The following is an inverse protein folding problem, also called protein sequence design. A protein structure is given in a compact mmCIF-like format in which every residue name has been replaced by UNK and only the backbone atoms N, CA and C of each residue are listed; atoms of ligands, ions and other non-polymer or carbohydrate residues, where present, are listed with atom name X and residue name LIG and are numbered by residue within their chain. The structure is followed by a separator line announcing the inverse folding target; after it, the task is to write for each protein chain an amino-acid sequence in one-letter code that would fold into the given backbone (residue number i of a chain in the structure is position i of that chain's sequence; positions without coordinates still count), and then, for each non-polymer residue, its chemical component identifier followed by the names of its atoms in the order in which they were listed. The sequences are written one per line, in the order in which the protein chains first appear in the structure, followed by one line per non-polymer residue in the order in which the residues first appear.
data_IF_507404814922
#
_entry.id   IF_507404814922
#
_cell.length_a   1.000
_cell.length_b   1.000
_cell.length_c   1.000
_cell.angle_alpha   90.00
_cell.angle_beta   90.00
_cell.angle_gamma   90.00
#
_symmetry.space_group_name_H-M   'P 1'
#
loop_
_entity.id
_entity.type
_entity.pdbx_description
1 polymer ?
#
# COMPACT_ATOMS: atom_id res chain seq x y z
N UNK A 1 29.30 -41.75 -31.15
CA UNK A 1 29.29 -40.55 -32.00
C UNK A 1 30.33 -39.59 -31.38
N UNK A 2 31.21 -39.36 -32.23
CA UNK A 2 32.68 -39.05 -32.15
C UNK A 2 33.18 -38.19 -33.01
N UNK A 3 34.36 -37.23 -32.85
CA UNK A 3 35.04 -36.30 -32.81
C UNK A 3 34.81 -34.93 -32.59
N UNK A 4 35.12 -34.10 -31.99
CA UNK A 4 36.77 -33.91 -31.98
C UNK A 4 36.95 -32.38 -33.14
N UNK A 5 37.30 -31.59 -32.40
CA UNK A 5 38.71 -30.97 -33.04
C UNK A 5 38.52 -29.58 -33.77
N UNK A 6 38.80 -28.62 -34.52
CA UNK A 6 39.51 -27.93 -34.14
C UNK A 6 39.55 -26.28 -33.81
N UNK A 7 40.81 -25.88 -33.46
CA UNK A 7 41.40 -23.99 -33.11
C UNK A 7 40.74 -23.08 -34.20
N UNK A 8 41.31 -21.86 -33.49
CA UNK A 8 41.52 -20.57 -34.11
C UNK A 8 41.64 -19.40 -33.14
N UNK A 9 43.03 -19.28 -33.11
CA UNK A 9 43.79 -18.22 -32.32
C UNK A 9 44.70 -17.13 -33.20
N UNK A 10 44.25 -15.40 -33.18
CA UNK A 10 45.62 -14.74 -33.09
C UNK A 10 44.36 -13.46 -32.84
N UNK A 11 44.79 -13.04 -32.21
CA UNK A 11 46.07 -11.91 -31.30
C UNK A 11 46.58 -10.99 -32.69
N UNK A 12 46.33 -9.16 -32.00
CA UNK A 12 46.69 -8.33 -32.10
C UNK A 12 46.66 -6.88 -31.58
N UNK A 13 48.13 -6.45 -31.11
CA UNK A 13 48.05 -5.57 -30.00
C UNK A 13 47.75 -4.03 -30.74
N UNK A 14 48.25 -2.92 -30.62
CA UNK A 14 48.74 -2.25 -29.41
C UNK A 14 48.22 -1.14 -28.76
N UNK A 15 48.84 -0.36 -27.89
CA UNK A 15 49.03 1.01 -26.78
C UNK A 15 48.44 2.01 -27.42
N UNK A 16 47.83 3.10 -26.89
CA UNK A 16 48.48 3.41 -25.59
C UNK A 16 47.53 4.65 -24.98
N UNK A 17 47.63 4.44 -23.98
CA UNK A 17 46.59 5.80 -23.30
C UNK A 17 46.37 5.28 -21.33
N UNK A 18 47.53 5.92 -20.35
CA UNK A 18 47.28 5.63 -19.20
C UNK A 18 46.32 7.26 -18.14
N UNK A 19 45.92 6.86 -17.19
CA UNK A 19 45.35 7.93 -16.74
C UNK A 19 45.87 8.69 -15.57
N UNK A 20 44.91 9.70 -14.57
CA UNK A 20 44.53 9.28 -13.43
C UNK A 20 44.05 10.38 -12.60
N UNK A 21 43.34 9.62 -11.52
CA UNK A 21 43.01 10.59 -10.49
C UNK A 21 43.27 9.76 -9.00
N UNK A 22 43.30 11.06 -8.19
CA UNK A 22 44.33 11.28 -7.37
C UNK A 22 44.64 12.31 -6.12
N UNK A 23 43.78 11.61 -5.41
CA UNK A 23 42.98 12.44 -4.51
C UNK A 23 43.76 12.04 -2.75
N UNK A 24 44.78 13.12 -2.67
CA UNK A 24 45.71 13.32 -1.18
C UNK A 24 46.71 14.46 -1.45
N UNK A 25 46.59 14.87 -0.34
CA UNK A 25 46.89 15.07 1.29
C UNK A 25 47.52 16.20 1.26
N UNK A 26 46.83 16.97 2.71
CA UNK A 26 47.68 17.47 3.61
C UNK A 26 46.88 18.58 4.39
N UNK A 27 47.11 18.95 5.61
CA UNK A 27 46.99 20.00 6.36
C UNK A 27 47.71 20.84 6.94
N UNK A 28 47.76 21.89 7.04
CA UNK A 28 47.94 22.91 7.85
C UNK A 28 49.26 23.31 8.25
N UNK A 29 50.01 24.40 8.64
CA UNK A 29 50.24 25.18 9.92
C UNK A 29 52.05 24.64 9.79
N UNK A 30 53.80 25.38 10.41
CA UNK A 30 53.16 26.52 11.28
C UNK A 30 54.51 27.48 11.56
N UNK A 31 54.66 28.27 11.84
CA UNK A 31 55.63 29.56 12.74
C UNK A 31 56.81 29.84 11.41
N UNK A 32 56.72 31.27 10.98
CA UNK A 32 57.94 32.04 12.13
C UNK A 32 59.59 31.83 12.13
N UNK A 33 60.37 32.31 11.72
CA UNK A 33 60.26 34.31 11.88
C UNK A 33 61.45 34.39 10.92
N UNK A 34 62.23 35.78 11.19
CA UNK A 34 62.40 37.00 11.63
C UNK A 34 63.06 38.38 10.92
N UNK A 35 63.18 39.24 11.65
CA UNK A 35 63.76 40.60 11.27
C UNK A 35 65.15 40.81 10.61
N UNK A 36 65.00 42.36 9.71
CA UNK A 36 65.60 43.19 10.52
C UNK A 36 65.20 44.73 10.42
N UNK A 37 65.68 45.69 11.66
CA UNK A 37 66.06 47.14 11.92
C UNK A 37 65.99 47.84 10.61
N UNK A 38 65.40 49.40 10.78
CA UNK A 38 64.77 50.25 11.24
C UNK A 38 64.87 51.56 11.09
N UNK A 39 63.76 52.59 11.52
CA UNK A 39 64.18 53.75 11.76
C UNK A 39 63.04 55.04 11.85
N UNK A 40 62.56 55.65 12.48
CA UNK A 40 61.92 56.73 12.85
C UNK A 40 61.77 58.16 12.41
N UNK A 41 60.34 58.64 12.14
CA UNK A 41 60.07 60.20 12.79
C UNK A 41 58.45 60.42 12.60
N UNK A 42 58.48 61.21 13.54
CA UNK A 42 57.00 61.83 13.82
C UNK A 42 56.65 62.62 12.79
N UNK A 43 55.44 63.13 12.83
CA UNK A 43 55.04 64.16 13.51
C UNK A 43 53.62 64.26 13.44
N UNK A 44 52.84 65.76 14.25
CA UNK A 44 51.41 66.31 13.73
C UNK A 44 50.42 65.35 14.35
N UNK A 45 49.42 65.69 15.47
CA UNK A 45 48.17 65.08 14.88
C UNK A 45 47.11 66.46 14.18
N UNK A 46 46.78 65.81 13.55
CA UNK A 46 45.17 66.96 12.85
C UNK A 46 43.73 66.40 13.33
N UNK A 47 43.21 66.66 14.45
CA UNK A 47 41.61 66.85 14.53
C UNK A 47 40.53 66.82 14.00
N UNK A 48 40.49 66.39 12.95
CA UNK A 48 39.42 66.42 11.99
C UNK A 48 38.01 65.63 12.61
N UNK A 49 37.27 66.76 13.66
CA UNK A 49 36.05 66.65 14.24
C UNK A 49 35.03 66.06 13.33
N UNK A 50 34.11 64.85 13.28
CA UNK A 50 33.65 64.40 12.23
C UNK A 50 32.40 65.31 11.88
N UNK A 51 31.98 66.11 10.83
CA UNK A 51 30.90 66.67 11.33
C UNK A 51 29.63 65.57 10.68
N UNK A 52 28.72 65.79 11.78
CA UNK A 52 27.03 64.85 12.05
C UNK A 52 26.73 65.22 11.15
N UNK A 53 26.19 64.40 10.24
CA UNK A 53 25.25 64.86 8.80
C UNK A 53 24.16 64.17 9.50
N UNK A 54 23.34 64.97 9.44
CA UNK A 54 21.71 64.64 9.81
C UNK A 54 21.47 64.06 8.49
N UNK A 55 20.88 62.91 8.05
CA UNK A 55 20.51 61.64 7.32
C UNK A 55 18.90 62.25 7.49
N UNK A 56 18.49 63.01 6.38
CA UNK A 56 16.54 62.93 6.66
C UNK A 56 16.13 61.37 7.18
N UNK A 57 15.18 62.00 7.94
CA UNK A 57 14.14 61.26 8.38
C UNK A 57 13.59 59.91 7.23
N UNK A 58 13.88 58.68 6.77
CA UNK A 58 13.54 57.82 6.33
C UNK A 58 12.72 57.16 6.95
N UNK A 59 11.03 57.19 6.26
CA UNK A 59 10.00 56.98 7.49
C UNK A 59 10.12 55.65 7.74
N UNK A 60 9.69 55.02 9.04
CA UNK A 60 10.16 53.82 9.11
C UNK A 60 9.00 53.02 8.27
N UNK A 61 10.03 52.34 7.01
CA UNK A 61 9.33 51.15 6.37
C UNK A 61 9.08 49.98 7.36
N UNK A 62 7.94 49.83 7.26
CA UNK A 62 6.55 49.43 7.98
C UNK A 62 7.05 47.38 7.90
N UNK A 63 8.13 47.11 8.88
CA UNK A 63 8.42 46.09 8.93
C UNK A 63 7.73 45.63 10.00
N UNK A 64 6.57 45.40 9.62
CA UNK A 64 5.32 44.92 10.24
C UNK A 64 5.74 42.91 10.92
N UNK A 65 5.39 42.78 12.30
CA UNK A 65 6.07 41.95 12.21
C UNK A 65 4.63 40.56 12.21
N UNK A 66 3.84 41.01 11.42
CA UNK A 66 2.66 40.43 11.12
C UNK A 66 2.49 38.60 10.95
N UNK A 67 3.40 38.53 10.53
CA UNK A 67 3.57 37.08 10.03
C UNK A 67 2.85 35.89 10.97
N UNK A 68 3.03 35.68 11.96
CA UNK A 68 3.11 34.58 12.87
C UNK A 68 1.82 34.18 13.10
N UNK A 69 0.92 35.16 13.34
CA UNK A 69 -0.30 35.28 14.30
C UNK A 69 -1.64 34.81 12.70
N UNK A 70 -1.26 35.05 11.26
CA UNK A 70 -2.42 34.79 10.19
C UNK A 70 -1.51 33.59 9.83
N UNK A 71 -0.76 33.41 9.89
CA UNK A 71 -0.15 32.01 9.42
C UNK A 71 -1.00 30.99 10.50
N UNK A 72 -0.99 31.17 11.47
CA UNK A 72 -1.81 30.40 12.47
C UNK A 72 -3.40 30.25 12.16
N UNK A 73 -3.86 31.95 11.71
CA UNK A 73 -4.98 31.78 11.93
C UNK A 73 -5.55 30.66 10.34
N UNK A 74 -4.78 30.92 9.62
CA UNK A 74 -5.19 29.68 8.20
C UNK A 74 -4.99 28.98 8.24
N UNK A 75 -3.95 28.04 8.95
CA UNK A 75 -3.95 26.68 9.57
C UNK A 75 -5.33 25.93 10.00
N UNK A 76 -5.69 27.15 11.32
CA UNK A 76 -7.09 26.74 12.26
C UNK A 76 -8.22 26.29 11.58
N UNK A 77 -8.64 27.51 9.99
CA UNK A 77 -9.46 27.53 9.44
C UNK A 77 -8.87 26.11 8.41
N UNK A 78 -7.83 26.10 7.88
CA UNK A 78 -8.10 24.60 6.68
C UNK A 78 -8.41 23.18 7.27
N UNK A 79 -7.74 23.58 8.64
CA UNK A 79 -8.29 22.42 9.61
C UNK A 79 -9.45 21.95 10.31
N UNK A 80 -10.48 23.34 10.40
CA UNK A 80 -11.68 23.46 10.82
C UNK A 80 -12.73 22.93 10.01
N UNK A 81 -12.04 23.31 8.09
CA UNK A 81 -12.82 23.12 6.95
C UNK A 81 -12.58 21.23 6.55
N UNK A 82 -11.30 20.71 6.54
CA UNK A 82 -11.05 19.33 6.49
C UNK A 82 -11.90 18.31 7.59
N UNK A 83 -11.89 19.12 8.99
CA UNK A 83 -12.60 18.15 9.89
C UNK A 83 -14.03 18.32 10.03
N UNK A 84 -15.01 19.09 9.37
CA UNK A 84 -15.90 19.60 9.28
C UNK A 84 -16.89 19.74 10.76
N UNK A 85 -15.79 21.05 11.40
CA UNK A 85 -16.04 21.33 12.92
C UNK A 85 -15.58 22.79 12.79
N UNK A 86 -16.04 23.77 13.63
CA UNK A 86 -15.74 25.17 13.85
C UNK A 86 -14.69 25.23 14.91
N UNK A 87 -13.29 25.31 14.08
CA UNK A 87 -12.66 25.40 15.54
C UNK A 87 -12.00 26.89 15.93
N UNK A 88 -12.44 27.63 14.81
CA UNK A 88 -11.94 29.09 14.95
C UNK A 88 -12.25 30.00 16.52
N UNK A 89 -13.64 29.21 16.80
CA UNK A 89 -14.05 30.46 18.05
C UNK A 89 -13.91 29.47 19.30
N UNK A 90 -13.26 28.57 19.38
CA UNK A 90 -13.22 27.62 20.54
C UNK A 90 -11.65 27.99 21.22
N UNK A 91 -11.62 27.45 22.11
CA UNK A 91 -10.57 27.66 23.33
C UNK A 91 -8.98 26.95 22.77
N UNK A 92 -8.01 27.77 22.55
CA UNK A 92 -7.02 27.43 22.10
C UNK A 92 -6.26 25.82 23.12
N UNK A 93 -6.36 25.18 24.05
CA UNK A 93 -6.15 23.95 24.74
C UNK A 93 -7.30 23.13 24.19
N UNK A 94 -8.85 23.07 24.29
CA UNK A 94 -9.41 22.52 23.50
C UNK A 94 -9.11 22.46 21.89
N UNK A 95 -8.97 23.47 21.20
CA UNK A 95 -8.59 23.19 19.81
C UNK A 95 -7.70 21.93 19.56
N UNK A 96 -6.32 22.17 20.64
CA UNK A 96 -5.11 20.88 20.54
C UNK A 96 -5.35 19.55 20.75
N UNK A 97 -6.21 19.85 21.82
CA UNK A 97 -6.98 18.54 22.58
C UNK A 97 -8.09 17.94 21.48
N UNK A 98 -8.73 18.39 20.42
CA UNK A 98 -9.11 18.32 19.43
C UNK A 98 -8.45 17.57 18.49
N UNK A 99 -7.46 17.96 17.85
CA UNK A 99 -6.88 17.61 16.99
C UNK A 99 -5.61 16.22 17.34
N UNK A 100 -5.42 16.25 18.75
CA UNK A 100 -4.86 15.44 19.62
C UNK A 100 -5.44 13.88 19.10
N UNK A 101 -7.34 14.73 19.34
CA UNK A 101 -7.94 13.07 19.58
C UNK A 101 -8.56 12.95 18.26
N UNK A 102 -8.62 13.85 17.26
CA UNK A 102 -8.86 13.21 16.47
C UNK A 102 -7.62 12.42 15.28
N UNK A 103 -6.47 12.60 15.61
CA UNK A 103 -5.23 11.60 15.34
C UNK A 103 -5.32 10.31 16.15
N UNK A 104 -5.76 10.47 17.16
CA UNK A 104 -5.95 8.67 18.04
C UNK A 104 -7.14 8.02 17.14
N UNK A 105 -8.03 8.71 16.70
CA UNK A 105 -9.32 8.38 16.34
C UNK A 105 -8.77 7.69 14.78
N UNK A 106 -8.20 8.22 13.83
CA UNK A 106 -7.39 7.34 12.69
C UNK A 106 -6.71 6.85 13.18
N UNK A 107 -5.83 6.82 14.26
CA UNK A 107 -4.90 5.55 14.61
C UNK A 107 -5.45 4.15 14.84
N UNK A 108 -6.91 4.55 15.98
CA UNK A 108 -7.80 3.37 15.84
C UNK A 108 -8.67 3.08 14.84
N UNK A 109 -9.02 3.52 13.53
CA UNK A 109 -9.10 3.34 12.60
C UNK A 109 -8.33 2.15 11.58
N UNK A 110 -7.14 2.76 11.55
CA UNK A 110 -6.30 2.19 10.67
C UNK A 110 -5.97 0.69 11.27
N UNK A 111 -5.96 0.87 12.99
CA UNK A 111 -5.73 -0.46 13.73
C UNK A 111 -6.97 -1.28 13.42
N UNK A 112 -8.21 -0.75 13.40
CA UNK A 112 -9.06 -1.73 13.11
C UNK A 112 -9.06 -2.20 11.62
N UNK A 113 -8.86 -1.64 10.48
CA UNK A 113 -8.66 -2.13 9.37
C UNK A 113 -8.18 -3.24 9.03
N UNK A 114 -6.67 -2.73 9.82
CA UNK A 114 -4.93 -4.12 9.46
C UNK A 114 -5.96 -5.84 10.28
N UNK A 115 -7.06 -5.45 11.15
CA UNK A 115 -7.70 -6.23 11.76
C UNK A 115 -8.59 -7.56 10.66
N UNK A 116 -9.44 -6.16 10.53
CA UNK A 116 -10.21 -6.81 9.17
C UNK A 116 -9.81 -7.26 7.92
N UNK A 117 -8.75 -7.27 7.40
CA UNK A 117 -7.94 -7.67 6.66
C UNK A 117 -7.24 -8.93 6.89
N UNK A 118 -6.36 -9.31 8.17
CA UNK A 118 -6.06 -10.48 8.60
C UNK A 118 -7.16 -11.18 8.60
N UNK A 119 -8.25 -10.92 9.25
CA UNK A 119 -9.30 -11.86 9.65
C UNK A 119 -10.02 -12.34 8.21
N UNK A 120 -10.08 -11.74 7.15
CA UNK A 120 -10.43 -11.43 5.60
C UNK A 120 -9.74 -12.71 5.57
N UNK A 121 -8.67 -12.88 5.43
CA UNK A 121 -7.11 -13.05 4.57
C UNK A 121 -7.27 -14.95 5.74
N UNK A 122 -7.43 -14.91 6.83
CA UNK A 122 -7.98 -16.06 7.52
C UNK A 122 -8.83 -17.14 7.06
N UNK A 123 -10.37 -16.12 6.66
CA UNK A 123 -11.33 -16.75 6.23
C UNK A 123 -10.85 -17.46 4.91
N UNK A 124 -10.21 -16.92 3.41
CA UNK A 124 -9.90 -17.14 2.77
C UNK A 124 -8.88 -18.34 2.73
N UNK A 125 -8.07 -18.61 3.59
CA UNK A 125 -7.30 -19.96 3.85
C UNK A 125 -8.34 -20.60 4.82
N UNK A 126 -9.65 -20.41 5.52
CA UNK A 126 -10.61 -21.61 5.87
C UNK A 126 -11.42 -22.27 4.97
N UNK A 127 -11.44 -21.29 4.05
CA UNK A 127 -13.06 -21.98 2.56
C UNK A 127 -12.04 -22.77 1.85
N UNK A 128 -10.61 -23.27 1.73
CA UNK A 128 -10.01 -24.60 1.32
C UNK A 128 -10.12 -24.22 -0.19
N UNK A 129 -10.97 -23.25 -0.78
CA UNK A 129 -10.94 -23.01 -1.99
C UNK A 129 -9.63 -22.19 -2.88
N UNK A 130 -8.49 -22.96 -3.62
CA UNK A 130 -7.66 -22.27 -4.33
C UNK A 130 -7.70 -20.81 -5.16
N UNK A 131 -7.82 -20.22 -4.70
CA UNK A 131 -8.61 -18.93 -5.41
C UNK A 131 -6.89 -18.82 -5.62
N UNK A 132 -6.87 -17.96 -6.83
CA UNK A 132 -5.86 -17.20 -7.86
C UNK A 132 -5.01 -16.63 -7.09
N UNK A 133 -3.75 -16.31 -6.31
CA UNK A 133 -2.91 -15.04 -5.90
C UNK A 133 -3.51 -13.88 -6.55
N UNK A 134 -4.16 -13.44 -7.74
CA UNK A 134 -4.44 -12.59 -8.03
C UNK A 134 -5.94 -11.92 -7.41
N UNK A 135 -6.47 -12.10 -6.80
CA UNK A 135 -7.80 -12.26 -5.64
C UNK A 135 -7.27 -11.99 -4.54
N UNK A 136 -6.54 -12.18 -4.64
CA UNK A 136 -5.51 -12.14 -2.74
C UNK A 136 -4.25 -10.65 -2.22
N UNK A 137 -3.98 -10.56 -4.23
CA UNK A 137 -2.84 -10.06 -3.98
C UNK A 137 -2.50 -8.43 -3.31
N UNK A 138 -3.54 -7.87 -3.29
CA UNK A 138 -3.62 -6.47 -3.20
C UNK A 138 -3.46 -5.59 -1.94
N UNK A 139 -3.55 -6.32 -1.17
CA UNK A 139 -3.80 -5.60 0.29
C UNK A 139 -2.25 -5.98 1.27
N UNK A 140 -1.89 -6.75 1.35
CA UNK A 140 -0.47 -7.41 1.67
C UNK A 140 0.44 -6.19 2.57
N UNK A 141 0.43 -5.29 1.38
CA UNK A 141 1.35 -4.19 2.07
C UNK A 141 0.91 -3.27 3.23
N UNK A 142 -0.26 -3.01 3.48
CA UNK A 142 -0.39 -2.59 4.54
C UNK A 142 -1.33 -3.74 5.93
N UNK A 143 -1.15 -4.78 5.48
CA UNK A 143 -1.17 -5.84 6.67
C UNK A 143 0.48 -6.05 7.26
N UNK A 144 1.40 -5.94 6.52
CA UNK A 144 2.69 -6.09 7.23
C UNK A 144 3.39 -5.24 7.38
N UNK A 145 3.14 -3.67 7.68
CA UNK A 145 3.36 -3.07 8.33
C UNK A 145 2.59 -2.10 9.64
N UNK A 146 3.62 -1.57 10.59
CA UNK A 146 2.79 -1.41 11.81
C UNK A 146 2.10 -0.08 11.80
N UNK A 147 0.80 0.58 12.44
CA UNK A 147 0.20 1.74 12.19
C UNK A 147 0.52 2.93 12.06
N UNK A 148 1.93 2.47 13.09
CA UNK A 148 2.83 3.60 12.90
C UNK A 148 3.84 4.04 12.04
N UNK A 149 4.25 2.88 11.09
CA UNK A 149 4.77 3.32 9.88
C UNK A 149 3.54 3.73 8.64
N UNK A 150 2.30 3.15 8.74
CA UNK A 150 1.69 3.23 7.78
C UNK A 150 1.06 5.33 8.16
N UNK A 151 0.73 5.33 9.25
CA UNK A 151 1.17 6.66 9.78
C UNK A 151 2.08 7.49 9.54
N UNK A 152 3.29 7.56 9.41
CA UNK A 152 4.26 7.85 9.24
C UNK A 152 4.11 8.02 7.66
N UNK A 153 3.80 6.82 6.61
CA UNK A 153 4.09 7.08 4.99
C UNK A 153 2.79 8.09 4.93
N UNK A 154 1.39 8.01 5.36
CA UNK A 154 0.43 8.76 4.93
C UNK A 154 0.36 10.42 5.39
N UNK A 155 1.50 10.27 6.11
CA UNK A 155 1.47 11.90 7.20
C UNK A 155 2.68 12.83 6.92
N UNK A 156 3.77 12.37 6.41
CA UNK A 156 5.29 12.52 5.73
C UNK A 156 5.63 11.38 4.82
N UNK A 157 5.84 12.91 3.14
CA UNK A 157 6.48 12.81 1.84
C UNK A 157 7.53 12.69 2.13
N UNK A 158 7.87 11.88 2.53
CA UNK A 158 9.75 11.69 2.75
C UNK A 158 10.25 10.10 2.98
N UNK A 159 9.16 9.15 2.89
CA UNK A 159 9.49 7.99 2.67
C UNK A 159 9.32 6.87 2.03
N UNK A 160 9.38 7.34 0.93
CA UNK A 160 8.85 6.36 -0.45
C UNK A 160 7.41 5.91 -0.74
N UNK A 161 7.03 5.55 -2.49
CA UNK A 161 5.59 5.57 -2.28
C UNK A 161 5.07 4.16 -2.25
N UNK A 162 4.97 3.99 -0.69
CA UNK A 162 4.46 2.34 -0.41
C UNK A 162 2.69 2.30 0.01
N UNK A 163 2.39 3.39 0.08
CA UNK A 163 0.94 3.77 0.66
C UNK A 163 0.44 5.28 -0.49
N UNK A 164 0.02 5.25 -1.36
CA UNK A 164 -0.73 6.32 -1.83
C UNK A 164 -2.12 7.18 -1.16
N UNK A 165 -2.37 8.05 -0.32
CA UNK A 165 -3.44 8.56 -0.19
C UNK A 165 -4.91 7.94 -0.25
N UNK A 166 -4.76 7.07 -1.28
CA UNK A 166 -6.53 6.63 -2.04
C UNK A 166 -6.07 5.25 -1.51
N UNK A 167 -5.19 4.40 -0.25
CA UNK A 167 -4.98 3.36 0.20
C UNK A 167 -5.99 2.96 0.76
N UNK A 168 -6.38 3.86 2.04
CA UNK A 168 -7.36 3.79 2.26
C UNK A 168 -8.87 3.37 1.51
N UNK A 169 -9.05 4.28 1.06
CA UNK A 169 -10.18 4.33 -0.19
C UNK A 169 -10.54 2.77 -1.28
N UNK A 170 -9.08 2.21 -1.05
CA UNK A 170 -8.77 0.84 -2.11
C UNK A 170 -8.98 -0.32 -0.79
N UNK A 171 -8.53 -0.33 0.29
CA UNK A 171 -8.75 -1.54 0.80
C UNK A 171 -10.19 -1.44 1.77
N UNK A 172 -11.12 -0.42 1.72
CA UNK A 172 -12.54 -0.87 1.62
C UNK A 172 -13.09 -1.22 0.62
N UNK A 173 -12.94 -0.54 -0.53
CA UNK A 173 -13.24 -1.50 -1.37
C UNK A 173 -13.39 -2.84 -2.08
N UNK A 174 -11.72 -3.14 -1.57
CA UNK A 174 -11.50 -4.27 -1.74
C UNK A 174 -12.53 -5.37 -0.98
N UNK A 175 -12.35 -4.74 0.88
CA UNK A 175 -13.36 -5.48 1.79
C UNK A 175 -15.14 -5.27 1.07
N UNK A 176 -15.61 -4.21 0.23
CA UNK A 176 -16.80 -4.63 -0.21
C UNK A 176 -16.53 -5.77 -1.43
N UNK A 177 -15.77 -5.51 -2.09
CA UNK A 177 -15.45 -6.70 -3.16
C UNK A 177 -15.43 -7.97 -2.76
N UNK A 178 -14.80 -7.96 -1.83
CA UNK A 178 -14.64 -9.33 -0.89
C UNK A 178 -16.24 -10.05 -0.68
N UNK A 179 -16.56 -9.73 0.13
CA UNK A 179 -18.21 -9.69 0.78
C UNK A 179 -19.02 -9.80 -0.64
N UNK A 180 -19.26 -9.26 -1.49
CA UNK A 180 -20.10 -9.33 -2.46
C UNK A 180 -19.70 -10.54 -2.94
N UNK A 181 -18.58 -10.68 -3.14
CA UNK A 181 -17.95 -11.93 -4.33
C UNK A 181 -17.90 -13.24 -3.28
N UNK A 182 -17.90 -13.35 -1.88
CA UNK A 182 -18.10 -14.47 -0.83
C UNK A 182 -19.98 -15.08 -1.26
N UNK A 183 -20.95 -13.73 -1.50
CA UNK A 183 -21.99 -13.95 -1.45
C UNK A 183 -22.68 -14.36 -2.71
N UNK A 184 -21.74 -14.11 -3.71
CA UNK A 184 -21.62 -14.55 -5.57
C UNK A 184 -21.21 -16.17 -5.27
N UNK A 185 -20.30 -16.38 -4.66
CA UNK A 185 -19.48 -17.87 -4.37
C UNK A 185 -20.78 -18.70 -3.67
N UNK A 186 -21.21 -18.43 -2.82
CA UNK A 186 -22.42 -18.74 -2.00
C UNK A 186 -23.73 -19.41 -2.92
N UNK A 187 -24.12 -18.23 -3.63
CA UNK A 187 -24.99 -18.29 -4.74
C UNK A 187 -24.49 -19.11 -5.58
N UNK A 188 -24.08 -19.24 -6.28
CA UNK A 188 -22.98 -20.06 -7.60
C UNK A 188 -22.64 -21.19 -6.75
N UNK A 189 -22.43 -21.33 -5.58
CA UNK A 189 -22.59 -23.22 -4.58
C UNK A 189 -24.04 -23.86 -4.51
N UNK A 190 -24.75 -22.51 -4.35
CA UNK A 190 -25.99 -23.42 -3.73
C UNK A 190 -27.02 -23.93 -4.92
N UNK A 191 -26.40 -23.12 -6.44
CA UNK A 191 -27.28 -23.03 -7.73
C UNK A 191 -26.91 -24.54 -7.99
N UNK A 192 -25.35 -25.06 -8.28
CA UNK A 192 -24.47 -25.93 -8.33
C UNK A 192 -25.09 -26.89 -8.03
N UNK A 193 -25.55 -26.80 -5.98
CA UNK A 193 -25.56 -28.17 -5.15
C UNK A 193 -27.50 -28.45 -5.88
N UNK A 194 -27.96 -27.47 -5.89
CA UNK A 194 -29.89 -27.86 -6.68
C UNK A 194 -29.71 -28.39 -8.12
N UNK A 195 -28.70 -27.80 -8.88
CA UNK A 195 -28.76 -28.78 -10.52
C UNK A 195 -28.40 -29.89 -10.22
N UNK A 196 -26.66 -30.10 -9.56
CA UNK A 196 -26.74 -32.05 -9.05
C UNK A 196 -27.86 -32.62 -8.81
N UNK A 197 -28.51 -32.23 -7.75
CA UNK A 197 -29.65 -32.82 -7.27
C UNK A 197 -31.06 -32.86 -8.58
N UNK A 198 -30.80 -32.26 -9.50
CA UNK A 198 -31.82 -32.14 -10.09
C UNK A 198 -32.22 -33.66 -10.83
N UNK A 199 -33.74 -34.01 -11.25
CA UNK A 199 -33.82 -35.17 -10.79
C UNK A 199 -33.65 -35.79 -12.75
N UNK A 200 -33.44 -34.86 -13.79
CA UNK A 200 -33.52 -34.96 -14.88
C UNK A 200 -31.63 -35.22 -15.24
N UNK A 201 -30.69 -34.64 -14.25
CA UNK A 201 -29.55 -35.05 -14.35
C UNK A 201 -28.88 -36.40 -13.69
N UNK A 202 -29.66 -36.31 -12.39
CA UNK A 202 -29.44 -37.67 -11.66
C UNK A 202 -30.11 -38.66 -12.85
N UNK A 203 -30.77 -38.86 -13.35
CA UNK A 203 -31.40 -39.98 -14.42
C UNK A 203 -30.37 -40.52 -15.41
N UNK A 204 -29.82 -38.91 -16.23
CA UNK A 204 -28.90 -38.96 -17.00
C UNK A 204 -27.72 -39.66 -16.43
N UNK A 205 -27.26 -39.18 -15.17
CA UNK A 205 -26.55 -40.06 -14.86
C UNK A 205 -25.99 -41.60 -14.29
N UNK A 206 -27.65 -41.93 -13.78
CA UNK A 206 -28.16 -43.37 -13.70
C UNK A 206 -27.74 -44.45 -14.67
N UNK A 207 -28.47 -43.27 -16.12
CA UNK A 207 -28.41 -44.01 -17.11
C UNK A 207 -27.25 -44.53 -17.74
N UNK A 208 -26.28 -43.34 -18.03
CA UNK A 208 -25.24 -43.63 -18.16
C UNK A 208 -23.96 -44.65 -17.22
N UNK A 209 -23.96 -44.43 -15.90
CA UNK A 209 -23.02 -45.06 -15.16
C UNK A 209 -23.43 -46.31 -15.15
N UNK A 210 -24.81 -46.99 -15.17
CA UNK A 210 -24.98 -48.03 -14.50
C UNK A 210 -26.15 -48.74 -15.41
N UNK A 211 -26.30 -48.15 -16.86
CA UNK A 211 -26.93 -48.71 -17.97
C UNK A 211 -28.56 -48.74 -18.11
N UNK A 212 -29.07 -48.17 -19.32
CA UNK A 212 -30.25 -47.93 -19.15
C UNK A 212 -31.67 -49.58 -18.75
N UNK A 213 -31.86 -49.29 -18.06
CA UNK A 213 -32.65 -50.38 -17.08
C UNK A 213 -33.99 -51.29 -18.08
N UNK A 214 -34.23 -52.18 -18.69
CA UNK A 214 -35.48 -53.00 -19.33
C UNK A 214 -36.30 -52.12 -18.39
N UNK A 215 -36.48 -52.71 -17.29
CA UNK A 215 -37.37 -52.22 -16.35
C UNK A 215 -37.17 -50.86 -15.34
N UNK A 216 -37.83 -49.82 -15.85
CA UNK A 216 -37.82 -48.72 -14.59
C UNK A 216 -38.98 -48.17 -13.52
N UNK A 217 -38.58 -48.75 -12.73
CA UNK A 217 -39.49 -48.44 -11.08
C UNK A 217 -38.92 -47.42 -10.39
N UNK A 218 -40.00 -46.85 -9.56
CA UNK A 218 -39.41 -45.54 -8.74
C UNK A 218 -39.06 -46.42 -7.67
N UNK A 219 -38.94 -47.95 -7.35
CA UNK A 219 -38.32 -48.54 -6.08
C UNK A 219 -36.87 -48.81 -6.82
N UNK A 220 -36.61 -48.88 -7.62
CA UNK A 220 -34.99 -48.72 -8.43
C UNK A 220 -34.60 -47.47 -8.44
N UNK A 221 -35.51 -46.32 -8.69
CA UNK A 221 -34.80 -45.22 -9.16
C UNK A 221 -34.67 -44.45 -7.20
N UNK A 222 -35.32 -45.00 -6.35
CA UNK A 222 -34.88 -44.48 -5.12
C UNK A 222 -33.32 -45.33 -4.53
N UNK A 223 -33.44 -46.56 -5.01
CA UNK A 223 -31.99 -47.34 -4.23
C UNK A 223 -31.19 -47.04 -5.35
N UNK A 224 -31.56 -46.38 -6.62
CA UNK A 224 -29.88 -45.52 -7.13
C UNK A 224 -29.71 -44.67 -6.89
N UNK A 225 -30.92 -43.47 -6.32
CA UNK A 225 -30.20 -42.01 -5.34
C UNK A 225 -29.50 -42.47 -4.07
N UNK A 226 -30.46 -43.55 -3.46
CA UNK A 226 -29.96 -43.95 -1.92
C UNK A 226 -27.96 -44.06 -2.14
N UNK A 227 -27.80 -45.20 -3.07
CA UNK A 227 -26.76 -45.49 -2.87
C UNK A 227 -25.57 -43.94 -3.89
N UNK A 228 -26.14 -43.53 -4.81
CA UNK A 228 -25.46 -41.91 -5.17
C UNK A 228 -25.11 -41.12 -3.90
N UNK A 229 -26.30 -41.41 -3.51
CA UNK A 229 -25.77 -40.49 -1.67
C UNK A 229 -24.83 -40.84 -0.86
N UNK A 230 -25.12 -42.25 -0.76
CA UNK A 230 -24.18 -43.12 0.39
C UNK A 230 -22.44 -42.72 -0.56
N UNK A 231 -22.27 -42.71 -1.78
CA UNK A 231 -20.92 -42.78 -2.76
C UNK A 231 -20.57 -41.37 -2.49
N UNK A 232 -21.45 -40.26 -2.26
CA UNK A 232 -21.05 -38.64 -1.58
C UNK A 232 -21.06 -38.34 -0.89
N UNK A 233 -21.30 -39.25 0.47
CA UNK A 233 -21.40 -39.06 1.51
C UNK A 233 -19.80 -39.98 2.24
N UNK A 234 -19.69 -40.49 1.54
CA UNK A 234 -17.98 -41.48 1.53
C UNK A 234 -17.00 -41.01 0.60
N UNK A 235 -17.33 -40.22 -0.41
CA UNK A 235 -16.16 -38.90 -0.85
C UNK A 235 -16.53 -37.57 -0.98
N UNK A 236 -15.87 -36.94 0.33
CA UNK A 236 -15.62 -35.42 0.62
C UNK A 236 -15.15 -34.71 -1.09
N UNK A 237 -14.37 -35.65 -1.65
CA UNK A 237 -14.00 -35.30 -3.41
C UNK A 237 -15.53 -34.17 -3.93
N UNK A 238 -16.56 -34.43 -3.94
CA UNK A 238 -17.63 -33.71 -4.56
C UNK A 238 -17.71 -32.21 -3.92
N UNK A 239 -18.09 -31.96 -2.40
CA UNK A 239 -17.91 -30.60 -1.69
C UNK A 239 -16.38 -30.33 -2.20
N UNK A 240 -15.83 -31.01 -1.74
CA UNK A 240 -14.17 -30.01 -2.18
C UNK A 240 -13.74 -29.86 -3.82
N UNK A 241 -14.20 -30.58 -4.34
CA UNK A 241 -13.69 -30.26 -6.04
C UNK A 241 -15.08 -29.57 -6.54
N UNK A 242 -16.13 -29.69 -6.51
CA UNK A 242 -17.45 -29.55 -7.48
C UNK A 242 -18.05 -28.10 -6.57
N UNK A 243 -18.31 -27.76 -5.44
CA UNK A 243 -18.58 -26.93 -4.83
C UNK A 243 -17.44 -25.55 -4.71
N UNK A 244 -16.43 -26.26 -4.06
CA UNK A 244 -15.54 -25.65 -4.32
C UNK A 244 -15.26 -24.77 -5.57
N UNK A 245 -15.11 -25.12 -6.96
CA UNK A 245 -14.89 -24.80 -7.96
C UNK A 245 -16.31 -23.72 -8.65
N UNK A 246 -17.49 -24.12 -7.99
CA UNK A 246 -18.50 -23.09 -8.74
C UNK A 246 -18.17 -21.94 -7.85
N UNK A 247 -18.12 -21.95 -6.19
CA UNK A 247 -17.36 -20.51 -5.52
C UNK A 247 -16.33 -19.97 -5.91
N UNK A 248 -15.32 -20.73 -5.98
CA UNK A 248 -14.26 -19.84 -6.56
C UNK A 248 -14.45 -19.31 -8.30
N UNK A 249 -15.24 -19.64 -8.96
CA UNK A 249 -15.34 -19.12 -10.62
C UNK A 249 -16.26 -17.62 -10.34
N UNK A 250 -17.11 -18.05 -9.42
CA UNK A 250 -18.23 -16.97 -9.03
C UNK A 250 -17.12 -16.07 -8.36
N UNK A 251 -16.62 -15.81 -7.33
CA UNK A 251 -15.76 -15.44 -6.70
C UNK A 251 -14.37 -14.10 -7.38
N UNK A 252 -13.93 -15.43 -8.14
CA UNK A 252 -13.03 -14.30 -9.45
C UNK A 252 -13.55 -13.78 -10.23
N UNK A 253 -14.62 -13.98 -10.91
CA UNK A 253 -15.11 -12.84 -11.84
C UNK A 253 -16.07 -11.77 -11.07
N UNK A 254 -16.37 -12.26 -9.48
CA UNK A 254 -16.88 -10.57 -9.27
C UNK A 254 -16.15 -10.02 -8.76
N UNK A 255 -14.79 -10.24 -8.23
CA UNK A 255 -13.64 -9.55 -6.67
C UNK A 255 -13.03 -8.62 -8.01
N UNK A 256 -12.65 -8.82 -8.91
CA UNK A 256 -11.61 -8.18 -9.79
C UNK A 256 -12.97 -6.70 -10.49
N UNK A 257 -14.15 -7.17 -10.63
CA UNK A 257 -15.26 -6.33 -11.33
C UNK A 257 -15.14 -4.95 -10.41
N UNK A 258 -15.35 -5.58 -8.67
CA UNK A 258 -15.96 -4.57 -7.88
C UNK A 258 -15.05 -3.86 -7.32
N UNK A 259 -13.73 -4.62 -7.32
CA UNK A 259 -12.21 -3.79 -7.04
C UNK A 259 -11.83 -2.88 -7.71
N UNK A 260 -12.08 -2.79 -9.36
CA UNK A 260 -11.79 -2.23 -9.96
C UNK A 260 -11.98 -1.13 -11.14
N UNK A 261 -13.77 -0.99 -11.24
CA UNK A 261 -14.51 -0.48 -11.56
C UNK A 261 -14.73 0.60 -11.01
N UNK A 262 -14.90 0.91 -10.12
CA UNK A 262 -15.00 2.19 -9.49
C UNK A 262 -13.64 3.18 -9.81
N UNK A 263 -13.27 3.59 -10.93
CA UNK A 263 -12.67 4.31 -11.55
C UNK A 263 -12.84 5.24 -12.54
N UNK A 264 -14.23 6.21 -12.31
CA UNK A 264 -13.95 7.56 -13.02
C UNK A 264 -14.62 8.63 -11.81
#
# INVERSE_FOLDING_TARGET
MDDALETGHTAGADHTGRPESGLTSFLESNHATRHYSDCSSSDGCYLSLPRRVSVPVSDPSSDCPDQPEHQAGLFWQQLSDVLGIELASVDPTTREACVVKSVRLFKRCLSGLQRTLKARNERVDELEVGLSETACQRVRAFEGASVEAIMKSLLRDEQAPLLDTKVISRVFRELEAHEASVLAGCRAMAHAAVEHFSPQQLVWQFEHDRGKPWILTDARRWRDYVRHHQDLTQSDTWSKTLLAKNFASAYEQHFPLIANFYHD
#
